data_IF_276810133700
#
_entry.id   IF_276810133700
#
_cell.length_a   1.000
_cell.length_b   1.000
_cell.length_c   1.000
_cell.angle_alpha   90.00
_cell.angle_beta   90.00
_cell.angle_gamma   90.00
#
_symmetry.space_group_name_H-M   'P 1'
#
loop_
_entity.id
_entity.type
_entity.pdbx_description
1 polymer ?
#
# COMPACT_ATOMS: atom_id res chain seq x y z
N UNK A 1 -16.37 1.07 -8.71
CA UNK A 1 -15.48 0.42 -8.18
C UNK A 1 -15.21 0.54 -6.79
N UNK A 2 -14.88 -0.05 -5.91
CA UNK A 2 -14.13 0.71 -4.29
C UNK A 2 -12.45 0.20 -4.36
N UNK A 3 -12.05 0.87 -3.56
CA UNK A 3 -10.81 1.25 -3.78
C UNK A 3 -9.88 1.46 -1.86
N UNK A 4 -9.60 0.33 -1.84
CA UNK A 4 -8.31 0.24 -0.33
C UNK A 4 -7.06 1.46 -0.71
N UNK A 5 -6.99 2.96 0.51
CA UNK A 5 -6.30 3.68 -0.46
C UNK A 5 -5.19 3.48 1.39
N UNK A 6 -4.08 2.71 0.86
CA UNK A 6 -2.58 3.13 2.28
C UNK A 6 -1.94 3.94 2.07
N UNK A 7 -1.78 5.04 3.03
CA UNK A 7 -0.60 5.69 3.30
C UNK A 7 0.08 5.59 3.91
N UNK A 8 1.28 5.08 3.53
CA UNK A 8 2.32 3.90 4.15
C UNK A 8 3.57 4.71 4.43
N UNK A 9 3.55 4.34 6.23
CA UNK A 9 4.85 5.24 6.51
C UNK A 9 5.79 3.87 6.68
N UNK A 10 7.24 3.88 6.36
CA UNK A 10 8.15 3.18 6.79
C UNK A 10 8.92 2.54 8.07
N UNK A 11 9.09 1.83 8.49
CA UNK A 11 8.98 1.34 9.97
C UNK A 11 10.64 1.97 10.33
N UNK A 12 10.88 2.72 11.45
CA UNK A 12 11.47 3.02 12.08
C UNK A 12 13.35 2.78 12.10
N UNK A 13 14.23 3.10 11.24
CA UNK A 13 15.35 2.95 11.09
C UNK A 13 15.60 2.07 9.88
N UNK A 14 14.67 2.69 9.09
CA UNK A 14 14.91 1.91 7.62
C UNK A 14 14.85 3.66 6.20
N UNK A 15 15.64 3.55 5.88
CA UNK A 15 15.38 4.38 4.86
C UNK A 15 14.58 4.97 3.80
N UNK A 16 14.34 5.30 2.73
CA UNK A 16 13.30 5.61 2.17
C UNK A 16 13.49 4.65 1.14
N UNK A 17 15.00 4.48 0.75
CA UNK A 17 15.24 3.86 -0.55
C UNK A 17 15.12 2.27 -0.23
N UNK A 18 15.57 1.96 1.02
CA UNK A 18 15.17 0.38 1.78
C UNK A 18 13.92 0.20 1.60
N UNK A 19 12.80 0.63 1.84
CA UNK A 19 11.86 1.12 1.79
C UNK A 19 11.55 0.71 1.13
N UNK A 20 11.27 1.80 -0.31
CA UNK A 20 10.87 1.87 -1.60
C UNK A 20 11.18 0.36 -2.61
N UNK A 21 12.49 -0.17 -1.98
CA UNK A 21 13.14 -1.15 -2.96
C UNK A 21 12.40 -2.30 -2.14
N UNK A 22 12.04 -2.66 -0.57
CA UNK A 22 11.59 -3.47 -0.43
C UNK A 22 10.29 -3.99 -0.58
N UNK A 23 9.45 -2.93 -1.28
CA UNK A 23 8.05 -2.86 -1.22
C UNK A 23 7.65 -3.43 -2.56
N UNK A 24 8.24 -2.82 -3.38
CA UNK A 24 9.04 -3.30 -5.32
C UNK A 24 8.82 -4.79 -5.24
N UNK A 25 10.44 -4.93 -4.36
CA UNK A 25 11.06 -5.89 -4.95
C UNK A 25 10.57 -6.97 -4.46
N UNK A 26 10.37 -7.10 -3.24
CA UNK A 26 10.21 -8.12 -2.16
C UNK A 26 8.45 -8.24 -2.12
N UNK A 27 7.97 -7.39 -1.39
CA UNK A 27 6.47 -7.60 -1.06
C UNK A 27 5.70 -7.48 -2.04
N UNK A 28 5.59 -6.48 -3.04
CA UNK A 28 5.24 -6.67 -4.54
C UNK A 28 4.96 -7.88 -5.06
N UNK A 29 5.80 -8.65 -5.27
CA UNK A 29 5.83 -10.25 -5.57
C UNK A 29 5.84 -10.75 -4.77
N UNK A 30 5.36 -10.90 -3.56
CA UNK A 30 4.87 -11.68 -2.78
C UNK A 30 3.77 -11.67 -2.53
N UNK A 31 3.01 -10.33 -2.37
CA UNK A 31 1.49 -9.94 -2.43
C UNK A 31 0.79 -10.99 -4.17
N UNK A 32 1.53 -10.80 -5.53
CA UNK A 32 1.21 -11.38 -6.25
C UNK A 32 1.45 -12.89 -6.24
N UNK A 33 1.81 -13.62 -4.65
CA UNK A 33 2.03 -14.81 -5.52
C UNK A 33 1.24 -15.82 -4.45
N UNK A 34 0.16 -15.18 -3.08
CA UNK A 34 -1.27 -15.24 -2.65
C UNK A 34 -2.39 -15.42 -3.71
N UNK A 35 -2.74 -16.46 -4.09
CA UNK A 35 -4.03 -16.59 -5.16
C UNK A 35 -5.19 -16.19 -4.36
N UNK A 36 -5.21 -16.70 -3.06
CA UNK A 36 -6.56 -16.28 -2.70
C UNK A 36 -6.76 -15.19 -2.00
N UNK A 37 -5.66 -14.20 -1.40
CA UNK A 37 -5.58 -12.44 -1.15
C UNK A 37 -6.12 -12.12 -3.26
N UNK A 38 -5.04 -12.19 -4.21
CA UNK A 38 -5.59 -11.66 -4.96
C UNK A 38 -6.97 -12.01 -6.11
N UNK A 39 -7.88 -13.04 -5.44
CA UNK A 39 -9.18 -13.40 -6.13
C UNK A 39 -10.34 -12.12 -5.84
N UNK A 40 -9.41 -11.41 -5.04
CA UNK A 40 -10.80 -9.96 -4.70
C UNK A 40 -10.21 -8.87 -4.59
N UNK A 41 -8.69 -8.76 -5.30
CA UNK A 41 -8.28 -7.45 -5.94
C UNK A 41 -7.81 -7.58 -7.12
N UNK A 42 -8.53 -5.98 -8.02
CA UNK A 42 -8.56 -6.26 -9.33
C UNK A 42 -6.90 -5.44 -9.87
N UNK A 43 -6.80 -4.68 -9.35
CA UNK A 43 -5.55 -3.97 -9.71
C UNK A 43 -4.69 -3.55 -8.46
N UNK A 44 -3.55 -3.74 -7.98
CA UNK A 44 -2.29 -2.84 -6.87
C UNK A 44 -1.75 -2.20 -7.80
N UNK A 45 -1.77 -0.79 -6.88
CA UNK A 45 -0.35 0.14 -7.60
C UNK A 45 0.13 0.39 -6.21
N UNK A 46 1.45 0.59 -6.52
CA UNK A 46 2.61 1.40 -5.43
C UNK A 46 2.75 2.43 -6.19
N UNK A 47 2.35 3.96 -5.45
CA UNK A 47 3.11 4.96 -5.45
C UNK A 47 4.37 5.50 -4.37
N UNK A 48 5.48 5.90 -5.31
CA UNK A 48 6.43 6.33 -4.17
C UNK A 48 6.77 7.72 -3.91
N UNK A 49 6.96 8.22 -3.09
CA UNK A 49 7.06 9.38 -2.57
C UNK A 49 8.28 9.59 -3.40
N UNK A 50 8.03 10.76 -4.27
CA UNK A 50 9.28 11.18 -4.86
C UNK A 50 10.64 12.26 -4.56
N UNK A 51 11.85 11.69 -4.25
CA UNK A 51 13.18 12.83 -4.33
C UNK A 51 12.93 13.87 -4.48
N UNK A 52 12.82 13.65 -5.96
CA UNK A 52 12.74 15.32 -6.66
C UNK A 52 11.90 16.51 -6.62
N UNK A 53 12.35 17.45 -6.67
CA UNK A 53 11.84 18.73 -5.64
C UNK A 53 10.85 19.17 -6.85
N UNK A 54 9.56 19.83 -6.98
CA UNK A 54 8.69 20.23 -7.95
C UNK A 54 8.42 21.42 -7.14
N UNK A 55 8.64 22.65 -8.34
CA UNK A 55 8.60 23.88 -7.81
C UNK A 55 6.79 24.21 -7.51
N UNK A 56 6.76 25.08 -6.26
CA UNK A 56 5.37 25.30 -5.66
C UNK A 56 5.04 24.33 -4.35
N UNK A 57 5.08 23.20 -4.99
CA UNK A 57 5.41 22.22 -3.52
C UNK A 57 6.03 22.03 -2.40
N UNK A 58 5.83 21.53 -1.43
CA UNK A 58 6.53 21.26 -0.03
C UNK A 58 7.91 20.02 -0.36
N UNK A 59 9.16 20.44 -0.11
CA UNK A 59 9.81 19.36 -0.08
C UNK A 59 9.02 18.00 0.43
N UNK A 60 10.04 16.66 -0.31
CA UNK A 60 9.12 15.35 -0.62
C UNK A 60 9.62 14.11 0.28
N UNK A 61 10.92 14.97 0.50
CA UNK A 61 11.35 13.90 1.98
C UNK A 61 10.92 14.31 3.13
N UNK A 62 10.31 15.56 3.44
CA UNK A 62 9.62 15.24 4.68
C UNK A 62 8.03 15.61 4.51
N UNK A 63 7.15 14.79 3.56
CA UNK A 63 6.30 14.04 3.14
C UNK A 63 5.71 13.08 4.27
N UNK A 64 4.23 12.89 4.88
CA UNK A 64 4.25 12.41 6.24
C UNK A 64 4.40 11.28 5.98
N UNK A 65 4.16 10.77 4.76
CA UNK A 65 4.07 9.57 3.82
C UNK A 65 5.22 9.48 3.09
N UNK A 66 5.95 7.51 2.80
CA UNK A 66 6.89 7.18 2.63
C UNK A 66 6.10 6.98 1.04
N UNK A 67 5.35 6.74 0.99
CA UNK A 67 4.32 6.34 -0.54
C UNK A 67 2.89 5.73 -0.55
N UNK A 68 1.68 5.41 -1.40
CA UNK A 68 0.71 4.66 -1.24
C UNK A 68 0.59 3.36 -2.00
N UNK A 69 -0.41 2.85 -0.91
CA UNK A 69 -0.57 1.30 -1.63
C UNK A 69 -2.45 1.90 -2.18
N UNK A 70 -2.81 1.44 -3.91
CA UNK A 70 -4.08 1.72 -3.76
C UNK A 70 -4.47 -0.11 -4.72
N UNK A 71 -5.20 -0.44 -4.18
CA UNK A 71 -5.99 -1.31 -4.21
C UNK A 71 -6.91 -1.48 -4.54
N UNK A 72 -7.84 -1.65 -6.49
CA UNK A 72 -9.29 -2.07 -6.16
C UNK A 72 -10.03 -3.18 -5.96
N UNK A 73 -11.26 -3.08 -5.94
CA UNK A 73 -12.09 -3.95 -5.80
C UNK A 73 -13.73 -4.18 -6.52
N UNK A 74 -14.33 -4.76 -6.40
CA UNK A 74 -15.55 -5.03 -7.10
C UNK A 74 -16.68 -4.26 -5.77
N UNK A 75 -16.21 -4.30 -4.56
CA UNK A 75 -17.16 -4.11 -3.49
C UNK A 75 -16.36 -3.90 -1.84
N UNK A 76 -16.96 -3.22 -1.16
CA UNK A 76 -16.61 -2.91 0.22
C UNK A 76 -16.56 -4.08 0.44
N UNK A 77 -17.23 -5.61 1.09
CA UNK A 77 -17.36 -6.71 0.83
C UNK A 77 -16.31 -7.23 1.05
N UNK A 78 -15.93 -7.48 -0.35
CA UNK A 78 -14.49 -8.28 -1.00
C UNK A 78 -13.16 -7.43 -0.16
N UNK A 79 -13.34 -5.88 -0.11
CA UNK A 79 -12.51 -5.72 1.02
C UNK A 79 -11.91 -6.45 2.24
N UNK A 80 -13.23 -6.98 2.76
CA UNK A 80 -13.55 -7.36 4.12
C UNK A 80 -12.83 -8.57 3.86
N UNK A 81 -13.28 -9.18 3.00
CA UNK A 81 -12.86 -11.22 2.73
C UNK A 81 -11.50 -10.95 1.97
N UNK A 82 -10.73 -10.16 2.05
CA UNK A 82 -9.11 -10.48 1.10
C UNK A 82 -8.51 -10.14 2.71
N UNK A 83 -8.62 -9.03 3.25
CA UNK A 83 -7.74 -8.71 4.40
C UNK A 83 -7.70 -9.84 5.19
N UNK A 84 -9.05 -10.54 5.85
CA UNK A 84 -9.63 -11.62 6.59
C UNK A 84 -9.21 -12.90 6.05
N UNK A 85 -8.78 -12.91 5.21
CA UNK A 85 -8.18 -14.15 4.50
C UNK A 85 -7.40 -15.02 5.16
N UNK A 86 -7.28 -16.07 5.50
CA UNK A 86 -6.44 -16.52 6.30
C UNK A 86 -4.68 -16.74 6.16
N UNK A 87 -5.11 -17.36 4.55
CA UNK A 87 -3.73 -16.60 3.94
C UNK A 87 -2.89 -15.40 4.03
N UNK A 88 -3.57 -14.40 3.88
CA UNK A 88 -3.11 -13.07 3.85
C UNK A 88 -2.68 -12.79 5.32
N UNK A 89 -3.08 -13.03 6.55
CA UNK A 89 -2.78 -12.85 7.70
C UNK A 89 -1.61 -13.96 7.97
N UNK A 90 -1.35 -14.89 7.33
CA UNK A 90 -0.03 -16.15 7.28
C UNK A 90 0.84 -15.90 6.33
N UNK A 91 0.76 -14.55 5.21
CA UNK A 91 1.87 -14.46 4.51
C UNK A 91 2.25 -13.28 4.23
N UNK A 92 1.22 -12.21 3.55
CA UNK A 92 1.37 -11.25 3.79
C UNK A 92 1.22 -9.94 4.82
N UNK A 93 0.70 -10.07 5.97
CA UNK A 93 0.54 -8.88 7.25
C UNK A 93 1.61 -9.46 7.76
N UNK A 94 2.36 -10.18 7.96
CA UNK A 94 3.37 -10.64 8.81
C UNK A 94 4.67 -10.17 8.20
N UNK A 95 4.75 -10.11 6.46
CA UNK A 95 5.72 -9.31 5.55
C UNK A 95 5.73 -7.77 6.07
N UNK A 96 4.22 -7.30 5.89
CA UNK A 96 3.99 -5.97 5.86
C UNK A 96 4.68 -4.84 7.38
N UNK A 97 4.73 -5.98 8.64
CA UNK A 97 4.98 -5.77 9.75
C UNK A 97 6.96 -5.44 9.98
N UNK A 98 7.17 -6.12 8.66
CA UNK A 98 8.80 -5.56 8.32
C UNK A 98 9.23 -4.29 8.07
N UNK A 99 8.55 -3.55 7.25
CA UNK A 99 8.82 -2.59 6.35
C UNK A 99 7.90 -1.58 6.66
N UNK A 100 6.92 -1.75 7.49
CA UNK A 100 5.63 -0.74 7.48
C UNK A 100 5.35 -0.66 9.18
N UNK A 101 5.41 0.74 9.46
CA UNK A 101 4.60 1.38 10.46
C UNK A 101 3.24 1.71 10.98
N UNK A 102 2.35 0.68 11.17
CA UNK A 102 1.03 0.50 11.14
C UNK A 102 0.56 2.20 12.19
N UNK A 103 1.23 2.15 12.98
CA UNK A 103 0.52 3.26 13.85
C UNK A 103 0.79 4.29 13.25
N UNK A 104 1.75 4.98 12.17
CA UNK A 104 1.95 6.00 11.59
C UNK A 104 1.63 6.16 10.19
N UNK A 105 0.71 5.19 9.72
CA UNK A 105 -0.05 5.00 8.59
C UNK A 105 -1.14 5.14 8.81
N UNK A 106 -1.93 5.71 7.63
CA UNK A 106 -3.44 5.47 7.74
C UNK A 106 -3.92 4.97 6.13
N UNK A 107 -5.10 4.32 6.61
CA UNK A 107 -6.13 3.42 5.61
C UNK A 107 -7.07 4.03 5.55
N UNK A 108 -7.97 4.43 4.33
CA UNK A 108 -9.36 4.58 4.18
C UNK A 108 -9.29 3.77 3.10
N UNK A 109 -10.78 3.94 2.69
CA UNK A 109 -11.37 2.87 1.61
C UNK A 109 -12.44 4.09 0.91
N UNK A 110 -11.95 4.50 -0.50
CA UNK A 110 -12.77 5.54 -1.13
C UNK A 110 -13.52 4.76 -2.49
N UNK A 111 -14.38 5.74 -3.02
CA UNK A 111 -14.85 5.47 -4.54
C UNK A 111 -14.48 6.59 -4.90
N UNK A 112 -14.23 6.00 -6.32
CA UNK A 112 -13.72 7.07 -7.75
C UNK A 112 -14.60 8.14 -7.47
N UNK A 113 -14.48 9.15 -8.13
CA UNK A 113 -15.48 9.73 -8.94
C UNK A 113 -14.47 11.03 -9.78
N UNK A 114 -15.15 10.47 -10.75
CA UNK A 114 -14.57 10.63 -12.57
C UNK A 114 -14.45 12.07 -12.91
N UNK A 115 -14.12 13.43 -12.74
CA UNK A 115 -13.92 14.49 -13.41
C UNK A 115 -13.59 14.80 -14.45
N UNK A 116 -14.49 14.41 -15.55
CA UNK A 116 -13.59 14.72 -17.24
C UNK A 116 -14.01 16.47 -17.28
#
# INVERSE_FOLDING_TARGET
>A
MVKFVACARRKAGMTTAEFQSYWKNKHGPLVRSVPEFWAYVRRYVQGHTSSEPVPGFPPQDEAPFDGIAELWFDSVEDIGKAFSHPRYLEIIRPDELKFVDFASSRVFIVEDVEIS
#
